data_IF_898558473675
#
_entry.id   IF_898558473675
#
_cell.length_a   1.000
_cell.length_b   1.000
_cell.length_c   1.000
_cell.angle_alpha   90.00
_cell.angle_beta   90.00
_cell.angle_gamma   90.00
#
_symmetry.space_group_name_H-M   'P 1'
#
loop_
_entity.id
_entity.type
_entity.pdbx_description
1 polymer ?
#
# COMPACT_ATOMS: atom_id res chain seq x y z
N UNK A 1 -9.94 11.05 16.06
CA UNK A 1 -9.23 9.73 15.87
C UNK A 1 -8.06 9.50 17.33
N UNK A 2 -8.75 9.08 17.96
CA UNK A 2 -7.93 8.41 19.21
C UNK A 2 -6.40 7.27 18.42
N UNK A 3 -5.58 7.39 19.60
CA UNK A 3 -4.30 6.60 19.14
C UNK A 3 -4.72 5.34 18.76
N UNK A 4 -6.15 4.30 19.32
CA UNK A 4 -5.97 3.10 19.49
C UNK A 4 -6.89 2.84 18.16
N UNK A 5 -8.03 4.02 17.65
CA UNK A 5 -8.28 3.79 15.92
C UNK A 5 -7.80 3.99 14.70
N UNK A 6 -6.10 4.46 15.27
CA UNK A 6 -5.19 4.72 14.35
C UNK A 6 -4.51 3.52 13.83
N UNK A 7 -4.34 2.66 14.97
CA UNK A 7 -3.71 1.40 15.00
C UNK A 7 -4.61 0.13 14.39
N UNK A 8 -5.80 -0.08 15.01
CA UNK A 8 -6.59 -0.54 13.93
C UNK A 8 -6.42 -0.39 12.42
N UNK A 9 -6.77 0.71 12.15
CA UNK A 9 -6.47 1.15 11.26
C UNK A 9 -5.15 0.82 10.22
N UNK A 10 -4.00 1.03 10.39
CA UNK A 10 -2.88 0.56 10.45
C UNK A 10 -2.76 -0.94 10.23
N UNK A 11 -3.34 -1.24 10.68
CA UNK A 11 -3.43 -2.91 10.84
C UNK A 11 -4.48 -3.92 9.81
N UNK A 12 -5.64 -2.87 9.27
CA UNK A 12 -6.56 -3.41 8.48
C UNK A 12 -5.60 -2.63 6.88
N UNK A 13 -5.42 -1.86 6.92
CA UNK A 13 -4.34 -1.13 5.87
C UNK A 13 -3.86 -1.75 5.42
N UNK A 14 -2.64 -2.47 6.19
CA UNK A 14 -1.30 -3.37 6.20
C UNK A 14 -1.67 -4.61 5.51
N UNK A 15 -2.95 -5.66 5.76
CA UNK A 15 -3.54 -6.38 5.68
C UNK A 15 -4.03 -6.20 4.13
N UNK A 16 -4.77 -4.87 3.68
CA UNK A 16 -4.91 -4.51 2.35
C UNK A 16 -3.26 -4.63 1.22
N UNK A 17 -2.87 -3.87 1.94
CA UNK A 17 -1.28 -3.75 0.88
C UNK A 17 -0.76 -5.12 0.75
N UNK A 18 -0.69 -6.55 1.57
CA UNK A 18 -0.14 -7.23 1.62
C UNK A 18 -0.82 -8.33 0.63
N UNK A 19 -2.68 -8.21 0.97
CA UNK A 19 -3.23 -9.30 -0.08
C UNK A 19 -3.25 -8.70 -1.39
N UNK A 20 -2.87 -7.14 -2.02
CA UNK A 20 -3.04 -6.41 -3.06
C UNK A 20 -1.53 -6.68 -3.47
N UNK A 21 0.11 -6.82 -2.62
CA UNK A 21 0.78 -7.56 -3.28
C UNK A 21 0.90 -8.64 -3.79
N UNK A 22 0.15 -9.45 -2.96
CA UNK A 22 0.06 -11.21 -3.06
C UNK A 22 -0.39 -11.67 -4.39
N UNK A 23 -1.80 -10.69 -4.85
CA UNK A 23 -2.29 -10.33 -5.76
C UNK A 23 -1.52 -9.90 -7.37
N UNK A 24 -0.19 -9.83 -7.29
CA UNK A 24 -0.09 -8.96 -8.68
C UNK A 24 -1.04 -8.31 -9.23
N UNK A 25 -1.86 -7.61 -8.51
CA UNK A 25 -2.39 -6.99 -9.40
C UNK A 25 -2.19 -5.34 -9.75
N UNK A 26 -2.67 -4.51 -10.62
CA UNK A 26 -2.25 -3.09 -10.35
C UNK A 26 -3.33 -2.05 -9.04
N UNK A 27 -2.88 -1.60 -8.87
CA UNK A 27 -3.41 -0.56 -7.82
C UNK A 27 -4.99 -0.47 -7.65
N UNK A 28 -5.32 0.04 -9.29
CA UNK A 28 -6.70 0.75 -9.92
C UNK A 28 -7.48 -0.91 -9.78
N UNK A 29 -6.90 -1.95 -10.95
CA UNK A 29 -7.48 -3.14 -10.55
C UNK A 29 -8.30 -3.50 -8.75
N UNK A 30 -7.18 -4.18 -8.08
CA UNK A 30 -7.31 -4.04 -6.55
C UNK A 30 -8.08 -3.02 -5.92
N UNK A 31 -8.19 -1.87 -6.45
CA UNK A 31 -9.09 -0.60 -5.55
C UNK A 31 -10.69 -0.81 -6.51
N UNK A 32 -10.71 -1.20 -7.53
CA UNK A 32 -12.02 -1.75 -8.21
C UNK A 32 -12.52 -2.91 -7.81
N UNK A 33 -11.82 -4.21 -7.42
CA UNK A 33 -12.24 -5.18 -6.61
C UNK A 33 -12.75 -5.28 -5.28
N UNK A 34 -12.41 -4.16 -4.79
CA UNK A 34 -12.25 -4.24 -3.38
C UNK A 34 -12.81 -3.05 -2.64
N UNK A 35 -13.86 -2.12 -3.58
CA UNK A 35 -14.00 -0.49 -4.10
C UNK A 35 -13.51 0.13 -2.84
N UNK A 36 -12.27 0.39 -2.78
CA UNK A 36 -11.40 1.47 -2.33
C UNK A 36 -11.04 2.80 -3.03
N UNK A 37 -10.80 3.59 -2.42
CA UNK A 37 -10.36 4.95 -3.16
C UNK A 37 -8.75 4.58 -3.54
N UNK A 38 -7.89 5.02 -4.65
CA UNK A 38 -6.63 4.83 -4.94
C UNK A 38 -5.90 5.40 -4.25
N UNK A 39 -6.48 6.85 -4.04
CA UNK A 39 -5.45 7.59 -3.40
C UNK A 39 -5.77 7.15 -1.77
N UNK A 40 -6.02 6.59 -0.91
CA UNK A 40 -6.01 6.20 0.03
C UNK A 40 -5.07 4.79 0.22
N UNK A 41 -4.46 3.97 -0.97
CA UNK A 41 -3.63 3.12 -0.84
C UNK A 41 -2.07 3.83 -0.49
N UNK A 42 -2.24 4.94 -1.50
CA UNK A 42 -1.03 5.99 -2.01
C UNK A 42 -0.35 6.67 -0.66
N UNK A 43 -2.01 6.77 0.63
CA UNK A 43 -1.19 7.64 1.50
C UNK A 43 -1.06 6.77 2.49
N UNK A 44 -1.58 5.78 2.77
CA UNK A 44 -1.07 4.10 3.51
C UNK A 44 0.18 3.69 3.49
N UNK A 45 -0.12 3.03 1.93
CA UNK A 45 1.80 2.70 1.62
C UNK A 45 2.61 3.96 2.50
N UNK A 46 2.57 5.12 1.85
CA UNK A 46 3.44 6.17 2.19
C UNK A 46 3.72 6.56 3.71
N UNK A 47 2.39 6.03 4.77
CA UNK A 47 2.81 6.52 6.31
C UNK A 47 2.98 5.08 6.73
N UNK A 48 2.97 3.87 5.76
CA UNK A 48 3.52 2.45 6.63
C UNK A 48 5.17 2.50 6.75
N UNK A 49 5.33 2.98 5.04
CA UNK A 49 6.89 3.02 4.43
C UNK A 49 7.49 4.00 5.59
N UNK A 50 7.17 5.09 6.14
CA UNK A 50 7.58 6.17 7.10
C UNK A 50 7.88 5.41 8.35
N UNK A 51 6.83 4.84 9.04
CA UNK A 51 7.24 4.24 10.47
C UNK A 51 8.27 2.99 10.38
N UNK A 52 9.09 2.57 9.03
CA UNK A 52 9.85 1.95 8.87
C UNK A 52 11.52 2.53 8.78
N UNK A 53 12.50 2.23 9.16
CA UNK A 53 13.70 3.16 9.34
C UNK A 53 14.44 3.20 7.62
N UNK A 54 14.30 3.66 6.92
CA UNK A 54 14.41 3.63 5.34
C UNK A 54 16.19 2.83 5.15
N UNK A 55 14.91 1.15 4.89
CA UNK A 55 15.60 0.23 3.78
C UNK A 55 15.66 1.26 2.15
N UNK A 56 16.70 1.87 1.67
CA UNK A 56 16.43 2.17 -0.19
C UNK A 56 15.84 2.09 -0.35
N UNK A 57 15.30 3.09 -1.50
CA UNK A 57 14.23 3.51 -2.46
C UNK A 57 14.91 2.96 -3.65
N UNK A 58 14.98 1.69 -3.50
CA UNK A 58 15.19 1.51 -5.24
C UNK A 58 14.05 1.98 -6.15
N UNK A 59 14.93 2.78 -6.99
CA UNK A 59 14.05 3.33 -8.49
C UNK A 59 14.22 1.78 -9.02
N UNK A 60 12.93 1.90 -9.45
CA UNK A 60 12.42 1.11 -10.86
C UNK A 60 13.44 0.52 -11.62
N UNK A 61 13.65 -0.39 -11.55
CA UNK A 61 14.51 -0.76 -12.89
C UNK A 61 13.71 -1.47 -13.81
N UNK A 62 13.53 -0.21 -15.04
CA UNK A 62 12.93 -0.72 -16.45
C UNK A 62 13.00 -2.21 -16.95
N UNK A 63 11.10 -1.81 -17.23
CA UNK A 63 10.55 -2.89 -17.82
C UNK A 63 10.99 -2.25 -19.76
N UNK A 64 11.98 -2.95 -20.32
CA UNK A 64 11.46 -3.03 -21.41
C UNK A 64 11.50 -3.65 -22.36
N UNK A 65 10.06 -4.34 -23.17
CA UNK A 65 9.56 -5.31 -23.96
C UNK A 65 10.03 -5.44 -25.05
N UNK A 66 10.39 -6.63 -25.69
CA UNK A 66 11.05 -6.98 -26.94
C UNK A 66 12.37 -6.81 -27.75
#
# INVERSE_FOLDING_TARGET
MTANELKALRETWKQHLDTWKQSGQSQVDYCRKQGLKSHQISYWKMRLVKSKPSAKLIRKRLRNPS
#
